data_IF_553240885335
#
_entry.id   IF_553240885335
#
_cell.length_a   1.000
_cell.length_b   1.000
_cell.length_c   1.000
_cell.angle_alpha   90.00
_cell.angle_beta   90.00
_cell.angle_gamma   90.00
#
_symmetry.space_group_name_H-M   'P 1'
#
loop_
_entity.id
_entity.type
_entity.pdbx_description
1 polymer ?
#
# COMPACT_ATOMS: atom_id res chain seq x y z
N UNK A 1 32.52 36.60 -30.93
CA UNK A 1 30.91 36.55 -30.59
C UNK A 1 30.42 34.58 -30.80
N UNK A 2 30.87 33.82 -31.60
CA UNK A 2 30.04 32.59 -31.67
C UNK A 2 30.32 31.85 -30.68
N UNK A 3 31.59 31.69 -30.09
CA UNK A 3 31.86 31.06 -28.61
C UNK A 3 30.48 30.79 -27.73
N UNK A 4 30.17 32.28 -27.06
CA UNK A 4 29.79 32.84 -25.86
C UNK A 4 28.30 31.69 -26.02
N UNK A 5 27.59 32.08 -27.17
CA UNK A 5 26.17 31.64 -27.42
C UNK A 5 25.79 29.71 -27.73
N UNK A 6 26.84 29.29 -28.15
CA UNK A 6 27.45 28.12 -27.68
C UNK A 6 27.32 27.47 -26.15
N UNK A 7 28.27 28.34 -25.59
CA UNK A 7 27.90 27.85 -24.08
C UNK A 7 26.10 27.53 -23.20
N UNK A 8 25.91 28.98 -23.35
CA UNK A 8 24.42 29.60 -23.10
C UNK A 8 23.62 28.35 -23.58
N UNK A 9 23.51 27.83 -24.86
CA UNK A 9 23.21 26.68 -25.42
C UNK A 9 23.14 25.22 -24.87
N UNK A 10 23.93 24.94 -24.31
CA UNK A 10 24.68 23.95 -23.56
C UNK A 10 24.30 23.70 -22.19
N UNK A 11 24.00 24.98 -21.90
CA UNK A 11 23.78 24.97 -20.41
C UNK A 11 22.19 25.07 -20.58
N UNK A 12 21.49 25.39 -21.55
CA UNK A 12 20.04 25.45 -21.56
C UNK A 12 19.42 24.37 -21.99
N UNK A 13 20.23 23.49 -22.72
CA UNK A 13 20.10 21.49 -22.79
C UNK A 13 19.95 20.90 -21.43
N UNK A 14 21.48 21.59 -20.74
CA UNK A 14 21.21 20.70 -19.41
C UNK A 14 20.11 20.64 -18.63
N UNK A 15 19.29 22.27 -18.34
CA UNK A 15 18.44 22.21 -17.79
C UNK A 15 17.09 21.46 -17.95
N UNK A 16 16.85 20.90 -19.69
CA UNK A 16 16.24 20.14 -20.17
C UNK A 16 16.03 18.62 -20.23
N UNK A 17 17.82 18.08 -19.12
CA UNK A 17 18.03 16.72 -19.13
C UNK A 17 17.53 16.37 -17.58
N UNK A 18 17.18 17.28 -16.45
CA UNK A 18 16.53 16.58 -15.53
C UNK A 18 15.53 15.42 -15.73
N UNK A 19 16.06 14.07 -15.34
CA UNK A 19 14.55 13.38 -15.39
C UNK A 19 13.58 13.38 -14.64
N UNK A 20 12.71 14.07 -15.20
CA UNK A 20 11.86 14.39 -14.98
C UNK A 20 10.87 13.01 -14.36
N UNK A 21 11.35 12.29 -13.63
CA UNK A 21 11.32 10.63 -13.13
C UNK A 21 10.66 11.23 -11.89
N UNK A 22 10.25 12.21 -10.95
CA UNK A 22 9.63 12.27 -9.98
C UNK A 22 7.80 12.05 -10.24
N UNK A 23 7.13 11.65 -10.62
CA UNK A 23 5.67 11.57 -10.88
C UNK A 23 5.49 12.30 -9.31
N UNK A 24 4.97 13.44 -9.44
CA UNK A 24 4.44 14.09 -8.41
C UNK A 24 3.47 13.45 -7.87
N UNK A 25 3.23 12.37 -7.13
CA UNK A 25 2.01 12.41 -6.20
C UNK A 25 1.72 13.15 -5.09
N UNK A 26 1.32 14.43 -6.14
CA UNK A 26 0.29 15.49 -5.00
C UNK A 26 -1.10 14.66 -4.78
N UNK A 27 -1.18 15.15 -3.35
CA UNK A 27 -2.10 14.92 -2.22
C UNK A 27 -3.24 14.17 -3.21
N UNK A 28 -4.28 14.86 -4.30
CA UNK A 28 -4.93 14.68 -5.24
C UNK A 28 -4.82 12.98 -5.53
N UNK A 29 -3.83 12.55 -5.46
CA UNK A 29 -3.10 11.03 -6.25
C UNK A 29 -3.69 10.23 -4.98
N UNK A 30 -2.80 10.71 -4.08
CA UNK A 30 -2.93 9.85 -2.84
C UNK A 30 -4.58 9.61 -2.40
N UNK A 31 -5.45 10.56 -2.20
CA UNK A 31 -6.76 10.69 -1.91
C UNK A 31 -7.18 9.61 -3.03
N UNK A 32 -7.09 9.88 -4.20
CA UNK A 32 -7.73 8.56 -5.53
C UNK A 32 -7.55 7.37 -5.10
N UNK A 33 -6.57 7.22 -4.45
CA UNK A 33 -5.81 5.88 -4.08
C UNK A 33 -6.12 5.47 -3.39
N UNK A 34 -6.20 5.97 -1.83
CA UNK A 34 -6.97 5.44 -1.31
C UNK A 34 -8.43 5.30 -0.41
N UNK A 35 -9.15 6.45 -1.12
CA UNK A 35 -10.08 7.02 -0.21
C UNK A 35 -11.11 6.60 -1.49
N UNK A 36 -12.29 6.71 -0.89
CA UNK A 36 -13.58 6.82 -1.84
C UNK A 36 -13.96 5.25 -2.53
N UNK A 37 -13.51 4.68 -1.86
CA UNK A 37 -13.52 2.76 -2.16
C UNK A 37 -13.24 1.71 -0.91
N UNK A 38 -13.76 0.50 -1.19
CA UNK A 38 -13.25 -0.43 -0.59
C UNK A 38 -12.26 -1.32 -1.26
N UNK A 39 -11.10 -1.36 -0.41
CA UNK A 39 -10.02 -2.18 -1.03
C UNK A 39 -10.29 -3.84 -0.28
N UNK A 40 -10.27 -4.86 -1.53
CA UNK A 40 -9.97 -6.30 -1.24
C UNK A 40 -8.77 -6.53 -1.08
N UNK A 41 -8.49 -7.50 -0.08
CA UNK A 41 -6.94 -8.34 -0.02
C UNK A 41 -6.88 -9.11 -1.16
N UNK A 42 -5.64 -9.36 -2.23
CA UNK A 42 -5.65 -10.10 -3.00
C UNK A 42 -4.39 -11.04 -2.71
N UNK A 43 -3.38 -10.84 -2.01
CA UNK A 43 -2.40 -11.77 -1.33
C UNK A 43 -1.00 -10.89 -0.16
N UNK A 44 -0.34 -11.26 0.14
CA UNK A 44 0.77 -11.24 0.59
C UNK A 44 2.46 -11.31 0.38
N UNK A 45 2.59 -10.81 -0.16
CA UNK A 45 4.32 -11.43 -1.34
C UNK A 45 5.24 -10.41 -0.93
N UNK A 46 6.75 -10.85 -1.63
CA UNK A 46 7.87 -9.81 -1.48
C UNK A 46 7.99 -9.10 -2.12
N UNK A 47 8.36 -7.81 -2.31
CA UNK A 47 8.52 -6.52 -2.53
C UNK A 47 9.42 -7.47 -4.24
N UNK A 48 8.29 -7.25 -5.49
CA UNK A 48 8.46 -7.43 -6.68
C UNK A 48 8.51 -8.65 -6.72
N UNK A 49 7.34 -9.73 -6.34
CA UNK A 49 7.11 -11.04 -6.59
C UNK A 49 5.26 -11.01 -6.89
N UNK A 50 5.10 -11.72 -7.92
CA UNK A 50 3.50 -12.05 -7.82
C UNK A 50 2.58 -13.44 -7.36
N UNK A 51 3.47 -13.85 -5.65
CA UNK A 51 3.44 -14.97 -5.24
C UNK A 51 2.68 -14.78 -3.96
N UNK A 52 2.13 -15.89 -3.43
CA UNK A 52 2.19 -15.98 -1.65
C UNK A 52 3.59 -15.82 -1.23
N UNK A 53 3.68 -15.16 -0.18
CA UNK A 53 4.65 -15.70 0.76
C UNK A 53 4.45 -16.91 1.30
N UNK A 54 5.67 -17.34 2.01
CA UNK A 54 4.94 -18.49 2.84
C UNK A 54 6.02 -18.28 4.09
N UNK A 55 4.40 -17.58 5.08
CA UNK A 55 4.83 -17.71 6.86
C UNK A 55 5.33 -18.68 7.22
N UNK A 56 5.60 -18.67 8.33
CA UNK A 56 6.25 -20.30 8.97
C UNK A 56 5.21 -20.32 10.17
N UNK A 57 4.29 -22.22 9.97
CA UNK A 57 2.87 -22.23 10.80
C UNK A 57 1.94 -21.81 10.16
N UNK A 58 1.90 -21.48 9.15
CA UNK A 58 0.67 -21.47 8.22
C UNK A 58 1.01 -22.01 7.16
N UNK A 59 -0.46 -23.30 6.73
CA UNK A 59 -0.40 -24.39 6.21
C UNK A 59 -1.36 -24.12 4.40
N UNK A 60 -1.08 -24.55 3.53
CA UNK A 60 -1.18 -24.32 2.16
C UNK A 60 -3.17 -23.87 2.30
N UNK A 61 -3.78 -24.33 3.03
CA UNK A 61 -5.36 -24.34 2.75
C UNK A 61 -5.42 -22.82 3.87
N UNK A 62 -4.79 -21.92 4.77
CA UNK A 62 -4.83 -20.84 4.68
C UNK A 62 -5.08 -19.69 3.71
N UNK A 63 -3.52 -20.18 2.98
CA UNK A 63 -3.68 -19.41 1.31
C UNK A 63 -4.64 -19.10 0.64
N UNK A 64 -4.92 -20.42 0.67
CA UNK A 64 -6.15 -21.04 -0.41
C UNK A 64 -7.83 -20.18 -0.31
N UNK A 65 -7.91 -20.27 1.32
CA UNK A 65 -9.37 -19.99 1.65
C UNK A 65 -9.21 -18.49 1.68
N UNK A 66 -7.77 -17.02 1.18
CA UNK A 66 -7.91 -16.26 0.99
C UNK A 66 -8.20 -16.02 -0.99
N UNK A 67 -7.97 -17.02 -1.67
CA UNK A 67 -8.27 -16.83 -2.92
C UNK A 67 -8.99 -15.98 -3.52
N UNK A 68 -9.08 -14.94 -4.47
CA UNK A 68 -9.68 -13.63 -4.75
C UNK A 68 -11.24 -14.44 -5.47
N UNK A 69 -11.15 -15.81 -6.14
CA UNK A 69 -12.17 -16.05 -6.62
C UNK A 69 -12.93 -17.27 -5.99
N UNK A 70 -12.35 -17.77 -5.24
CA UNK A 70 -13.01 -19.24 -4.87
C UNK A 70 -12.64 -19.11 -3.16
N UNK A 71 -12.08 -18.66 -2.48
CA UNK A 71 -12.03 -18.58 -1.10
C UNK A 71 -12.77 -18.20 -0.11
N UNK A 72 -13.04 -18.49 0.55
CA UNK A 72 -14.07 -18.86 1.61
C UNK A 72 -13.49 -16.98 2.42
N UNK A 73 -12.31 -16.76 2.70
CA UNK A 73 -12.32 -15.91 3.77
C UNK A 73 -11.71 -14.24 3.30
N UNK A 74 -12.12 -13.40 3.56
CA UNK A 74 -11.39 -11.67 2.41
C UNK A 74 -11.16 -11.13 3.89
N UNK A 75 -9.94 -10.14 3.86
CA UNK A 75 -9.61 -9.54 4.21
C UNK A 75 -10.18 -7.92 3.40
N UNK A 76 -11.01 -6.71 3.93
CA UNK A 76 -11.17 -5.71 2.97
C UNK A 76 -10.99 -4.73 4.00
N UNK A 77 -10.56 -3.64 3.43
CA UNK A 77 -10.68 -2.22 4.42
C UNK A 77 -10.69 -1.20 3.93
N UNK A 78 -11.57 -0.09 4.35
CA UNK A 78 -12.08 1.24 3.81
C UNK A 78 -10.74 2.31 4.70
N UNK A 79 -10.67 2.68 3.68
CA UNK A 79 -9.80 4.23 4.64
C UNK A 79 -10.64 5.68 4.08
N UNK A 80 -11.31 6.42 4.94
CA UNK A 80 -11.48 7.61 5.38
C UNK A 80 -10.66 8.58 5.35
N UNK A 81 -10.47 9.88 5.07
CA UNK A 81 -9.71 10.98 5.26
C UNK A 81 -9.83 12.39 4.89
N UNK A 82 -9.11 13.27 5.19
CA UNK A 82 -8.84 14.37 4.56
C UNK A 82 -7.96 14.90 4.10
N UNK A 83 -7.10 16.02 3.24
CA UNK A 83 -6.07 16.19 2.81
C UNK A 83 -5.94 17.33 3.57
N UNK A 84 -4.38 17.76 4.15
CA UNK A 84 -4.09 18.51 4.54
C UNK A 84 -1.99 18.31 3.92
N UNK A 85 -1.99 19.65 3.08
CA UNK A 85 -0.69 19.92 2.11
C UNK A 85 -0.20 18.09 1.44
N UNK A 86 0.42 17.64 2.05
CA UNK A 86 0.75 16.55 1.07
C UNK A 86 0.30 15.37 2.00
N UNK A 87 -0.10 15.76 3.04
CA UNK A 87 -0.64 14.39 3.60
C UNK A 87 -2.19 14.20 3.40
N UNK A 88 -2.38 12.92 3.69
CA UNK A 88 -4.11 12.31 3.89
C UNK A 88 -4.01 11.65 5.11
N UNK A 89 -5.14 11.95 5.89
CA UNK A 89 -4.88 11.31 7.43
C UNK A 89 -6.58 10.70 7.42
N UNK A 90 -6.99 9.59 8.22
CA UNK A 90 -8.54 9.53 8.94
C UNK A 90 -8.53 8.58 9.73
N UNK A 91 -9.60 8.02 9.36
CA UNK A 91 -9.96 6.69 9.83
C UNK A 91 -9.99 5.58 9.21
N UNK A 92 -9.62 4.25 9.41
CA UNK A 92 -9.63 3.22 8.80
C UNK A 92 -10.26 2.19 9.36
N UNK A 93 -11.14 1.47 8.33
CA UNK A 93 -11.93 0.60 9.06
C UNK A 93 -11.70 -0.98 8.14
N UNK A 94 -11.02 -2.44 8.78
CA UNK A 94 -10.89 -3.74 8.12
C UNK A 94 -12.07 -4.58 8.63
N UNK A 95 -12.65 -5.03 7.93
CA UNK A 95 -13.49 -6.04 7.73
C UNK A 95 -13.29 -7.40 7.20
N UNK A 96 -14.34 -8.45 7.56
CA UNK A 96 -13.82 -10.32 7.15
C UNK A 96 -13.37 -10.93 8.09
N UNK A 97 -12.54 -11.73 7.30
CA UNK A 97 -11.53 -12.25 8.41
C UNK A 97 -11.26 -12.13 9.54
N UNK A 98 -10.19 -10.92 8.87
CA UNK A 98 -9.46 -9.93 9.96
C UNK A 98 -10.50 -8.70 10.55
N UNK A 99 -11.19 -8.42 11.56
CA UNK A 99 -11.29 -6.92 11.93
C UNK A 99 -10.53 -6.35 12.75
N UNK A 100 -10.24 -5.13 11.82
CA UNK A 100 -9.30 -4.38 12.84
C UNK A 100 -9.58 -2.68 12.50
N UNK A 101 -9.84 -1.69 13.15
CA UNK A 101 -9.43 -0.05 12.88
C UNK A 101 -8.80 0.44 14.01
N UNK A 102 -8.74 1.70 13.28
CA UNK A 102 -7.88 2.88 13.68
C UNK A 102 -7.66 4.13 13.27
N UNK A 103 -6.35 4.60 12.87
CA UNK A 103 -6.36 5.91 12.19
C UNK A 103 -5.48 5.51 11.54
N UNK A 104 -5.02 6.06 10.19
CA UNK A 104 -4.01 6.15 9.30
C UNK A 104 -3.79 7.28 8.76
N UNK A 105 -2.47 7.60 8.00
CA UNK A 105 -2.07 8.62 7.56
C UNK A 105 -0.82 7.89 6.22
N UNK A 106 -1.30 8.54 5.04
CA UNK A 106 -0.47 8.98 3.75
C UNK A 106 0.46 10.11 3.78
N UNK A 107 1.65 10.27 2.67
CA UNK A 107 2.27 11.10 2.40
C UNK A 107 2.80 11.43 1.07
N UNK A 108 2.04 11.80 0.06
CA UNK A 108 2.20 11.51 -1.24
C UNK A 108 3.81 12.15 -1.97
N UNK A 109 4.28 13.12 -1.30
CA UNK A 109 6.02 13.75 -1.70
C UNK A 109 6.71 12.17 -0.97
N UNK A 110 6.56 11.97 0.18
CA UNK A 110 7.60 10.87 0.38
C UNK A 110 6.98 9.24 0.79
N UNK A 111 6.05 9.10 -0.49
CA UNK A 111 5.40 7.85 -0.03
C UNK A 111 5.50 7.16 0.88
N UNK A 112 5.46 8.06 2.41
CA UNK A 112 5.29 7.25 3.54
C UNK A 112 3.87 6.69 3.38
N UNK A 113 3.31 5.71 4.55
CA UNK A 113 1.71 5.25 5.24
C UNK A 113 1.96 4.75 7.02
N UNK A 114 1.30 4.99 7.54
CA UNK A 114 1.42 4.23 8.40
C UNK A 114 0.21 3.91 9.10
N UNK A 115 -0.19 3.37 10.41
CA UNK A 115 -1.67 3.27 11.13
C UNK A 115 -1.00 3.08 12.35
N UNK A 116 -2.21 3.97 13.16
CA UNK A 116 -2.41 3.35 14.26
C UNK A 116 -3.25 2.67 14.59
N UNK A 117 -2.85 1.39 15.32
CA UNK A 117 -4.73 0.46 15.19
C UNK A 117 -5.02 0.39 16.79
N UNK A 118 -6.21 0.48 16.97
CA UNK A 118 -6.86 0.53 18.42
C UNK A 118 -7.74 -0.78 18.37
N UNK A 119 -8.17 -0.97 17.22
CA UNK A 119 -9.04 -2.75 17.85
C UNK A 119 -8.56 -3.64 16.85
N UNK A 120 -8.51 -4.60 16.88
CA UNK A 120 -7.91 -5.84 15.96
C UNK A 120 -8.15 -7.10 16.51
N UNK A 121 -8.75 -7.94 15.77
CA UNK A 121 -8.57 -9.57 16.22
C UNK A 121 -9.00 -10.29 14.80
N UNK A 122 -8.59 -11.60 14.71
CA UNK A 122 -9.02 -12.77 13.45
C UNK A 122 -10.38 -13.33 13.93
N UNK A 123 -11.12 -13.34 13.00
CA UNK A 123 -12.56 -13.87 13.78
C UNK A 123 -12.71 -15.61 13.67
N UNK A 124 -11.75 -16.34 13.02
CA UNK A 124 -11.44 -17.57 12.90
C UNK A 124 -10.45 -18.01 13.76
N UNK A 125 -10.17 -18.42 14.88
CA UNK A 125 -9.09 -18.68 15.43
C UNK A 125 -8.13 -20.37 14.65
N UNK A 126 -8.41 -21.08 13.48
CA UNK A 126 -7.91 -21.72 12.79
C UNK A 126 -7.66 -20.77 11.42
N UNK A 127 -7.15 -19.59 11.62
CA UNK A 127 -7.21 -18.52 10.67
C UNK A 127 -5.55 -18.15 11.26
N UNK A 128 -4.86 -18.95 10.56
CA UNK A 128 -3.16 -18.58 10.98
C UNK A 128 -2.98 -17.34 9.83
N UNK A 129 -3.40 -16.77 8.67
CA UNK A 129 -2.80 -16.59 7.83
C UNK A 129 -3.27 -14.75 8.35
N UNK A 130 -4.79 -14.87 9.48
CA UNK A 130 -5.03 -13.78 9.94
C UNK A 130 -4.27 -12.57 10.59
N UNK A 131 -3.18 -13.42 11.43
CA UNK A 131 -2.24 -12.87 12.09
C UNK A 131 -1.74 -11.95 11.31
N UNK A 132 -0.92 -12.22 10.16
CA UNK A 132 -0.16 -11.51 9.22
C UNK A 132 -0.66 -10.77 8.59
N UNK A 133 -1.91 -10.57 7.82
CA UNK A 133 -2.85 -9.65 7.95
C UNK A 133 -2.69 -8.12 8.49
N UNK A 134 -2.97 -8.86 10.19
CA UNK A 134 -2.47 -7.88 11.45
C UNK A 134 -1.25 -7.09 11.16
N UNK A 135 -0.29 -8.03 11.09
CA UNK A 135 0.99 -7.63 10.84
C UNK A 135 1.23 -6.76 10.32
N UNK A 136 0.82 -6.93 8.75
CA UNK A 136 1.16 -6.26 7.35
C UNK A 136 0.73 -4.71 7.70
N UNK A 137 -0.60 -4.79 7.76
CA UNK A 137 -1.18 -3.57 8.33
C UNK A 137 -0.91 -2.71 9.62
N UNK A 138 -0.23 -3.46 10.48
CA UNK A 138 0.15 -2.89 11.76
C UNK A 138 1.62 -1.85 11.81
N UNK A 139 2.18 -3.00 10.31
CA UNK A 139 3.96 -2.43 10.42
C UNK A 139 3.95 -1.68 8.92
N UNK A 140 2.88 -1.46 8.29
CA UNK A 140 2.94 -0.73 7.33
C UNK A 140 4.11 0.65 6.72
N UNK A 141 4.79 0.92 6.52
CA UNK A 141 5.33 2.04 6.68
C UNK A 141 5.46 3.17 4.94
N UNK A 142 5.37 2.39 4.14
CA UNK A 142 5.23 3.32 2.49
C UNK A 142 4.40 2.28 1.73
N UNK A 143 4.06 2.93 0.67
CA UNK A 143 3.06 2.20 -0.32
C UNK A 143 3.32 2.89 -1.61
N UNK A 144 2.65 1.93 -2.62
CA UNK A 144 2.83 2.38 -3.97
C UNK A 144 0.88 1.69 -4.43
N UNK A 145 0.58 2.44 -5.69
CA UNK A 145 -0.67 2.29 -5.93
C UNK A 145 -1.51 3.11 -7.19
N UNK A 146 -1.94 2.56 -7.68
CA UNK A 146 -3.22 3.72 -8.63
C UNK A 146 -4.53 3.29 -8.15
N UNK A 147 -5.72 3.85 -9.42
CA UNK A 147 -6.62 3.64 -8.86
C UNK A 147 -7.31 1.81 -8.85
N UNK A 148 -6.71 1.23 -9.31
CA UNK A 148 -6.97 -0.37 -9.29
C UNK A 148 -6.19 -1.21 -8.73
N UNK A 149 -4.64 -0.84 -8.03
CA UNK A 149 -3.88 -1.88 -7.02
C UNK A 149 -3.47 -0.62 -6.17
N UNK A 150 -3.30 -1.46 -4.91
CA UNK A 150 -3.00 -0.80 -3.63
C UNK A 150 -2.06 -1.95 -3.33
N UNK A 151 -0.67 -1.59 -2.74
CA UNK A 151 0.05 -2.16 -2.26
C UNK A 151 0.81 -1.39 -0.81
N UNK A 152 0.96 -1.96 0.18
CA UNK A 152 1.18 -1.86 1.39
C UNK A 152 2.41 -2.51 1.51
N UNK A 153 3.98 -1.76 1.98
CA UNK A 153 4.44 -2.18 2.01
C UNK A 153 5.09 -2.15 3.88
N UNK A 154 6.03 -3.60 3.99
CA UNK A 154 6.51 -3.89 5.31
C UNK A 154 7.85 -4.62 5.68
N UNK A 155 8.19 -4.84 6.90
CA UNK A 155 9.09 -5.55 7.03
C UNK A 155 9.05 -6.49 7.83
N UNK A 156 9.32 -7.79 7.22
CA UNK A 156 9.16 -8.84 7.72
C UNK A 156 10.87 -9.52 8.34
N UNK A 157 10.95 -9.97 8.87
CA UNK A 157 12.25 -10.30 9.43
C UNK A 157 13.59 -9.32 8.63
N UNK A 158 14.27 -10.10 7.51
CA UNK A 158 15.32 -9.11 6.87
C UNK A 158 14.60 -9.04 5.41
N UNK A 159 13.20 -9.09 5.49
CA UNK A 159 12.64 -9.03 3.98
C UNK A 159 11.43 -7.77 3.82
N UNK A 160 11.46 -7.28 2.73
CA UNK A 160 10.39 -6.34 2.28
C UNK A 160 9.04 -7.23 1.97
N UNK A 161 8.17 -7.27 2.07
CA UNK A 161 7.04 -7.76 1.92
C UNK A 161 5.91 -6.46 1.85
N UNK A 162 4.76 -6.89 1.18
CA UNK A 162 3.76 -6.01 0.60
C UNK A 162 2.34 -6.84 0.77
N UNK A 163 1.97 -6.14 1.04
CA UNK A 163 0.05 -6.87 1.05
C UNK A 163 -0.68 -5.89 0.19
N UNK A 164 -1.51 -6.78 -0.83
CA UNK A 164 -1.68 -6.43 -2.19
C UNK A 164 -3.67 -6.47 -2.14
N UNK A 165 -3.76 -5.00 -2.56
CA UNK A 165 -5.73 -5.14 -2.57
C UNK A 165 -5.70 -4.71 -4.16
N UNK A 166 -7.07 -4.98 -4.56
CA UNK A 166 -7.67 -4.60 -5.58
C UNK A 166 -9.14 -3.71 -4.77
N UNK A 167 -9.41 -3.03 -5.72
CA UNK A 167 -10.90 -2.54 -5.45
C UNK A 167 -11.75 -3.73 -5.52
N UNK A 168 -12.60 -3.55 -4.23
CA UNK A 168 -14.23 -4.60 -4.05
C UNK A 168 -14.84 -4.03 -5.47
N UNK A 169 -15.59 -5.02 -5.74
CA UNK A 169 -16.12 -4.70 -6.82
C UNK A 169 -17.87 -4.71 -6.44
#
# INVERSE_FOLDING_TARGET
MKKQILKYIGILFAIMLIPALSGCNDTDDVQKIFTGKTWKMTYITKKGEHRWYTFPGVDEKNYLSYDPTTGTRAFRITFTGSTSENRINGDFNGSGSVVMNGTWEANGEKQTFRTTVKDKRVTDSNDKLGQFIIEAITKATSYEGDEYNLYLYFEYNTETLCITFAPEK
#
